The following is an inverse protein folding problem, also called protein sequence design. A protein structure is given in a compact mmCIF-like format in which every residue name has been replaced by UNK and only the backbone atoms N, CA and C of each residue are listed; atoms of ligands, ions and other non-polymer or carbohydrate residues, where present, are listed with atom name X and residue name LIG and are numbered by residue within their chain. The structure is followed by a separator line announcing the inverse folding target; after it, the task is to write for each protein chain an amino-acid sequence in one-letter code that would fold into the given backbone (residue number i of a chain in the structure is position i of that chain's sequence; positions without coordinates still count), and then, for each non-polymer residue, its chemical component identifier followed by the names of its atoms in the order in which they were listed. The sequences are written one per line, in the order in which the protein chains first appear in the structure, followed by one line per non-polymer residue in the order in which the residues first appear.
data_IF_642877051628
#
_entry.id   IF_642877051628
#
_cell.length_a   1.000
_cell.length_b   1.000
_cell.length_c   1.000
_cell.angle_alpha   90.00
_cell.angle_beta   90.00
_cell.angle_gamma   90.00
#
_symmetry.space_group_name_H-M   'P 1'
#
loop_
_entity.id
_entity.type
_entity.pdbx_description
1 polymer ?
#
# COMPACT_ATOMS: atom_id res chain seq x y z
N UNK A 1 10.11 -6.90 10.48
CA UNK A 1 10.06 -5.65 9.87
C UNK A 1 9.39 -4.45 10.61
N UNK A 2 9.85 -3.20 10.41
CA UNK A 2 8.82 -1.60 10.75
C UNK A 2 8.89 -0.93 9.96
N UNK A 3 7.50 -0.95 9.04
CA UNK A 3 6.64 0.18 8.28
C UNK A 3 6.59 1.56 8.50
N UNK A 4 7.46 2.39 8.47
CA UNK A 4 6.35 3.25 8.98
C UNK A 4 6.98 4.70 7.66
N UNK A 5 5.95 4.89 6.97
CA UNK A 5 4.53 4.79 6.91
C UNK A 5 3.72 4.18 5.87
N UNK A 6 2.96 3.25 6.17
CA UNK A 6 2.40 2.44 5.17
C UNK A 6 1.66 3.27 4.22
N UNK A 7 0.82 3.88 4.70
CA UNK A 7 -0.30 5.21 3.90
C UNK A 7 0.68 5.62 2.84
N UNK A 8 1.79 6.68 2.94
CA UNK A 8 3.22 7.09 2.14
C UNK A 8 2.85 6.09 0.74
N UNK A 9 2.98 5.14 0.62
CA UNK A 9 2.45 4.00 -0.10
C UNK A 9 1.64 4.26 -1.48
N UNK A 10 0.39 4.06 -0.68
CA UNK A 10 -0.79 4.17 -1.34
C UNK A 10 -1.04 6.06 -1.62
N UNK A 11 -0.26 6.52 -1.13
CA UNK A 11 -0.45 8.20 -1.38
C UNK A 11 0.36 8.46 -2.98
N UNK A 12 1.78 8.19 -2.70
CA UNK A 12 2.45 8.05 -4.16
C UNK A 12 1.88 7.09 -5.27
N UNK A 13 1.22 5.71 -4.76
CA UNK A 13 0.66 5.23 -6.14
C UNK A 13 -0.14 6.30 -6.81
N UNK A 14 -1.04 6.80 -5.86
CA UNK A 14 -2.23 7.83 -6.14
C UNK A 14 -1.65 9.08 -7.26
N UNK A 15 -0.54 9.48 -6.72
CA UNK A 15 0.40 10.36 -7.22
C UNK A 15 1.21 10.28 -8.81
N UNK A 16 1.08 9.12 -8.87
CA UNK A 16 1.89 7.94 -10.53
C UNK A 16 0.64 7.33 -10.97
N UNK A 17 -0.27 7.28 -10.31
CA UNK A 17 -1.63 6.69 -11.28
C UNK A 17 -2.53 7.89 -11.89
N UNK A 18 -2.42 9.35 -11.05
CA UNK A 18 -2.44 10.60 -11.86
C UNK A 18 -1.87 11.25 -13.10
N UNK A 19 -0.18 11.06 -12.79
CA UNK A 19 0.29 10.72 -13.86
C UNK A 19 0.17 9.87 -15.20
N UNK A 20 0.15 9.01 -14.83
CA UNK A 20 -0.07 7.76 -15.68
C UNK A 20 -1.52 8.04 -16.49
N UNK A 21 -2.27 9.09 -16.72
CA UNK A 21 -3.90 8.96 -17.02
C UNK A 21 -4.65 8.29 -16.54
N UNK A 22 -4.67 7.51 -15.42
CA UNK A 22 -5.62 6.69 -14.96
C UNK A 22 -6.77 7.60 -14.49
N UNK A 23 -8.32 7.01 -14.81
CA UNK A 23 -9.42 7.90 -13.83
C UNK A 23 -9.00 7.65 -12.38
N UNK A 24 -9.15 8.49 -11.84
CA UNK A 24 -8.85 8.28 -10.14
C UNK A 24 -10.31 7.54 -9.17
N UNK A 25 -10.25 7.08 -8.40
CA UNK A 25 -10.79 5.98 -8.12
C UNK A 25 -11.61 7.08 -6.39
N UNK A 26 -12.68 6.43 -5.97
CA UNK A 26 -13.40 7.03 -4.66
C UNK A 26 -12.60 7.47 -3.60
N UNK A 27 -12.43 9.50 -3.80
CA UNK A 27 -12.01 10.24 -2.83
C UNK A 27 -10.49 10.57 -3.17
N UNK A 28 -9.87 10.47 -4.70
CA UNK A 28 -8.64 10.78 -5.69
C UNK A 28 -7.29 9.27 -5.70
N UNK A 29 -7.89 8.12 -4.61
CA UNK A 29 -7.05 6.96 -4.77
C UNK A 29 -7.11 6.52 -6.07
N UNK A 30 -5.81 5.95 -6.60
CA UNK A 30 -5.71 4.98 -7.65
C UNK A 30 -6.50 4.45 -7.63
N UNK A 31 -7.57 3.19 -8.38
CA UNK A 31 -8.34 2.59 -8.86
C UNK A 31 -7.68 1.02 -8.72
N UNK A 32 -6.24 0.62 -8.30
CA UNK A 32 -5.53 -0.50 -8.55
C UNK A 32 -5.42 -0.32 -6.55
N UNK A 33 -5.50 0.60 -5.65
CA UNK A 33 -5.13 0.52 -4.43
C UNK A 33 -5.24 -1.07 -3.81
N UNK A 34 -6.55 -1.52 -3.70
CA UNK A 34 -6.79 -2.80 -2.82
C UNK A 34 -6.10 -4.40 -3.29
N UNK A 35 -5.55 -3.94 -4.76
CA UNK A 35 -4.70 -5.16 -5.90
C UNK A 35 -3.12 -4.92 -5.33
N UNK A 36 -2.66 -3.46 -5.25
CA UNK A 36 -0.95 -3.46 -5.36
C UNK A 36 -0.81 -3.47 -3.62
N UNK A 37 -1.75 -2.83 -2.56
CA UNK A 37 -1.76 -3.33 -1.36
C UNK A 37 -1.83 -4.64 -1.15
N UNK A 38 -2.62 -5.52 -1.26
CA UNK A 38 -2.55 -6.97 -1.00
C UNK A 38 -1.48 -7.60 -1.66
N UNK A 39 -0.90 -7.50 -2.94
CA UNK A 39 0.17 -7.46 -3.59
C UNK A 39 1.81 -7.45 -2.29
N UNK A 40 1.32 -6.36 -1.49
CA UNK A 40 2.57 -6.02 -0.79
C UNK A 40 2.61 -6.53 0.72
N UNK A 41 1.41 -6.97 1.40
CA UNK A 41 1.20 -7.33 2.12
C UNK A 41 1.27 -9.04 2.43
N UNK A 42 0.74 -9.23 1.07
CA UNK A 42 1.11 -10.93 1.13
C UNK A 42 2.56 -11.53 0.82
N UNK A 43 3.33 -10.58 0.50
CA UNK A 43 4.48 -10.98 0.90
C UNK A 43 5.41 -10.75 2.29
N UNK A 44 4.60 -9.86 2.99
CA UNK A 44 5.17 -9.73 4.56
C UNK A 44 3.82 -11.16 4.87
N UNK A 45 4.70 -11.96 4.99
CA UNK A 45 3.76 -13.56 5.76
C UNK A 45 5.16 -14.21 6.66
N UNK A 46 4.51 -15.48 7.29
CA UNK A 46 5.64 -16.48 7.50
C UNK A 46 5.49 -17.59 6.55
N UNK A 47 6.45 -17.94 6.62
CA UNK A 47 6.36 -19.13 5.32
C UNK A 47 7.17 -20.75 6.16
N UNK A 48 7.30 -21.80 5.39
CA UNK A 48 7.97 -22.58 6.22
C UNK A 48 9.48 -22.49 6.30
N UNK A 49 10.23 -21.59 5.89
CA UNK A 49 11.25 -21.32 5.85
C UNK A 49 11.85 -20.27 7.42
N UNK A 50 10.84 -19.67 7.83
CA UNK A 50 11.01 -18.37 8.26
C UNK A 50 9.55 -17.94 8.62
N UNK A 51 9.98 -17.16 9.89
CA UNK A 51 8.54 -16.24 9.97
C UNK A 51 9.28 -14.37 10.02
N UNK A 52 8.41 -13.83 9.00
CA UNK A 52 8.15 -12.15 9.09
C UNK A 52 7.01 -11.47 9.89
N UNK A 53 7.47 -11.29 10.91
CA UNK A 53 6.79 -10.38 11.70
C UNK A 53 6.87 -8.82 11.12
N UNK A 54 5.71 -8.30 11.13
CA UNK A 54 5.79 -6.52 11.06
C UNK A 54 5.29 -5.76 11.90
N UNK A 55 5.74 -4.48 11.85
CA UNK A 55 4.65 -3.94 12.35
C UNK A 55 5.09 -2.47 11.63
N UNK A 56 3.27 -1.69 11.80
CA UNK A 56 3.16 -0.58 10.44
C UNK A 56 2.44 0.59 10.54
N UNK A 57 3.21 1.64 11.05
CA UNK A 57 1.99 2.62 11.22
C UNK A 57 1.77 3.74 10.10
N UNK A 58 0.24 3.38 10.09
CA UNK A 58 -0.69 3.57 8.89
C UNK A 58 -1.18 5.03 9.67
N UNK A 59 -1.23 5.76 8.73
CA UNK A 59 -1.54 7.12 8.84
C UNK A 59 -3.06 7.31 8.25
N UNK A 60 -4.04 7.98 9.01
CA UNK A 60 -5.57 8.27 8.38
C UNK A 60 -5.47 9.80 8.15
N UNK A 61 -5.89 10.05 7.07
CA UNK A 61 -6.13 11.17 6.83
C UNK A 61 -7.79 12.06 6.81
N UNK A 62 -8.13 13.23 6.89
CA UNK A 62 -9.16 13.86 7.84
C UNK A 62 -9.69 13.78 6.04
#
# INVERSE_FOLDING_TARGET
LFVDNIFRFSQAGSEVSALLGRMPSAVGYQPTLGTELGELQERITSTKNGAITSVQAVYVPA
#
